data_IF_548232100661
#
_entry.id   IF_548232100661
#
_cell.length_a   1.000
_cell.length_b   1.000
_cell.length_c   1.000
_cell.angle_alpha   90.00
_cell.angle_beta   90.00
_cell.angle_gamma   90.00
#
_symmetry.space_group_name_H-M   'P 1'
#
loop_
_entity.id
_entity.type
_entity.pdbx_description
1 polymer ?
#
# COMPACT_ATOMS: atom_id res chain seq x y z
N UNK A 1 42.33 -51.52 77.13
CA UNK A 1 40.94 -50.74 76.93
C UNK A 1 40.64 -48.93 77.46
N UNK A 2 40.68 -48.05 77.08
CA UNK A 2 39.82 -47.04 77.57
C UNK A 2 38.78 -47.00 76.74
N UNK A 3 38.01 -46.08 77.53
CA UNK A 3 36.50 -45.91 76.99
C UNK A 3 36.20 -44.29 76.49
N UNK A 4 36.05 -44.67 74.99
CA UNK A 4 35.09 -43.04 73.88
C UNK A 4 34.32 -42.25 75.15
N UNK A 5 34.57 -41.53 75.12
CA UNK A 5 33.90 -40.47 75.39
C UNK A 5 33.25 -39.89 74.08
N UNK A 6 31.91 -39.91 74.35
CA UNK A 6 31.08 -39.37 73.30
C UNK A 6 30.07 -37.23 73.69
N UNK A 7 30.82 -36.58 72.56
CA UNK A 7 30.60 -35.30 72.86
C UNK A 7 29.64 -34.64 71.86
N UNK A 8 28.73 -34.38 72.37
CA UNK A 8 27.70 -33.59 71.56
C UNK A 8 27.48 -32.30 71.31
N UNK A 9 27.71 -32.20 69.82
CA UNK A 9 27.63 -30.05 69.78
C UNK A 9 26.18 -29.80 69.92
N UNK A 10 26.29 -28.34 69.93
CA UNK A 10 24.85 -27.63 70.44
C UNK A 10 24.54 -27.84 69.11
N UNK A 11 22.83 -27.30 69.10
CA UNK A 11 21.86 -27.45 68.03
C UNK A 11 22.06 -25.67 67.68
N UNK A 12 22.80 -25.11 66.88
CA UNK A 12 22.31 -23.76 66.57
C UNK A 12 21.38 -23.57 65.56
N UNK A 13 20.39 -22.34 65.66
CA UNK A 13 20.53 -21.36 65.11
C UNK A 13 19.31 -21.59 63.91
N UNK A 14 18.06 -21.82 64.03
CA UNK A 14 16.87 -21.59 62.89
C UNK A 14 16.84 -20.15 62.88
N UNK A 15 17.12 -20.03 61.73
CA UNK A 15 16.77 -18.39 60.98
C UNK A 15 16.90 -17.86 59.65
N UNK A 16 15.89 -17.09 59.60
CA UNK A 16 15.88 -16.32 58.31
C UNK A 16 15.96 -16.49 56.90
N UNK A 17 16.09 -17.54 56.24
CA UNK A 17 15.83 -17.78 54.92
C UNK A 17 14.67 -17.73 54.38
N UNK A 18 13.55 -17.78 54.88
CA UNK A 18 12.00 -18.11 54.59
C UNK A 18 11.63 -16.51 54.46
N UNK A 19 11.84 -15.26 54.97
CA UNK A 19 11.32 -14.24 54.70
C UNK A 19 11.80 -13.39 53.63
N UNK A 20 13.40 -13.77 53.19
CA UNK A 20 13.82 -13.43 51.55
C UNK A 20 13.31 -14.14 50.88
N UNK A 21 12.95 -15.06 50.74
CA UNK A 21 12.50 -15.33 49.58
C UNK A 21 11.12 -14.74 49.13
N UNK A 22 10.15 -14.90 50.37
CA UNK A 22 9.05 -14.50 49.90
C UNK A 22 9.07 -12.87 49.21
N UNK A 23 9.96 -11.81 49.93
CA UNK A 23 10.07 -10.73 49.43
C UNK A 23 10.69 -11.15 47.82
N UNK A 24 11.41 -11.29 47.68
CA UNK A 24 12.28 -11.85 46.49
C UNK A 24 11.05 -12.05 44.73
N UNK A 25 9.69 -13.05 45.53
CA UNK A 25 8.89 -13.49 45.07
C UNK A 25 7.44 -12.31 44.55
N UNK A 26 7.57 -11.73 45.64
CA UNK A 26 6.66 -10.31 45.34
C UNK A 26 6.99 -9.64 44.48
N UNK A 27 8.41 -9.30 44.01
CA UNK A 27 9.17 -8.27 43.65
C UNK A 27 9.12 -9.04 42.00
N UNK A 28 9.05 -10.14 41.77
CA UNK A 28 9.19 -10.76 40.51
C UNK A 28 7.48 -10.88 40.01
N UNK A 29 7.14 -10.95 40.56
CA UNK A 29 5.42 -10.93 40.52
C UNK A 29 4.91 -9.32 39.77
N UNK A 30 5.43 -8.41 40.74
CA UNK A 30 4.91 -7.21 40.75
C UNK A 30 5.80 -6.59 39.25
N UNK A 31 7.04 -7.22 38.77
CA UNK A 31 7.61 -6.94 37.44
C UNK A 31 6.84 -7.57 36.49
N UNK A 32 6.57 -8.59 36.35
CA UNK A 32 5.71 -9.32 35.44
C UNK A 32 4.29 -8.68 35.27
N UNK A 33 3.94 -7.77 36.19
CA UNK A 33 2.40 -7.15 35.72
C UNK A 33 2.95 -5.87 35.22
N UNK A 34 3.85 -5.37 35.62
CA UNK A 34 4.43 -4.37 34.96
C UNK A 34 4.49 -4.08 33.17
N UNK A 35 4.96 -5.46 33.19
CA UNK A 35 5.31 -5.29 31.25
C UNK A 35 4.46 -6.02 30.69
N UNK A 36 3.02 -6.80 30.97
CA UNK A 36 1.67 -6.48 30.48
C UNK A 36 1.28 -5.13 30.11
N UNK A 37 1.02 -4.25 31.36
CA UNK A 37 0.40 -3.15 30.44
C UNK A 37 0.79 -2.28 30.01
N UNK A 38 1.99 -2.56 29.22
CA UNK A 38 3.09 -1.67 27.90
C UNK A 38 2.45 -1.93 26.87
N UNK A 39 1.73 -3.33 26.99
CA UNK A 39 1.34 -4.09 25.18
C UNK A 39 -0.22 -3.09 24.50
N UNK A 40 -0.56 -2.33 25.33
CA UNK A 40 -1.75 -1.53 24.96
C UNK A 40 -1.45 -0.29 23.97
N UNK A 41 -0.02 0.14 23.80
CA UNK A 41 0.12 1.29 23.41
C UNK A 41 -0.66 1.51 21.73
N UNK A 42 -1.15 2.51 21.85
CA UNK A 42 -1.61 2.96 20.66
C UNK A 42 -1.24 2.54 19.33
N UNK A 43 -1.40 1.69 18.31
CA UNK A 43 -0.62 2.31 17.34
C UNK A 43 -0.52 3.33 16.59
N UNK A 44 0.50 3.90 16.20
CA UNK A 44 0.29 4.99 15.26
C UNK A 44 -0.73 5.35 13.96
N UNK A 45 -0.43 4.13 13.77
CA UNK A 45 -1.41 3.93 11.97
C UNK A 45 -3.40 4.45 12.73
N UNK A 46 -3.58 4.01 13.84
CA UNK A 46 -4.64 4.15 14.35
C UNK A 46 -4.96 4.96 15.10
N UNK A 47 -4.13 5.98 15.23
CA UNK A 47 -4.06 7.33 16.13
C UNK A 47 -4.69 8.41 14.47
N UNK A 48 -3.83 8.08 13.63
CA UNK A 48 -4.07 8.95 12.08
C UNK A 48 -5.86 8.58 11.85
N UNK A 49 -5.91 7.90 11.65
CA UNK A 49 -7.25 7.59 11.39
C UNK A 49 -8.38 8.37 12.64
N UNK A 50 -7.92 8.08 13.81
CA UNK A 50 -8.96 9.03 14.54
C UNK A 50 -8.85 10.43 14.85
N UNK A 51 -7.20 10.98 14.40
CA UNK A 51 -7.18 13.00 14.35
C UNK A 51 -8.07 13.26 13.09
N UNK A 52 -8.27 12.55 11.91
CA UNK A 52 -8.68 13.03 10.94
C UNK A 52 -7.81 13.87 10.06
N UNK A 53 -7.10 14.19 10.30
CA UNK A 53 -5.61 14.52 9.78
C UNK A 53 -5.54 13.52 7.99
N UNK A 54 -5.23 14.41 7.21
CA UNK A 54 -5.17 13.38 6.15
C UNK A 54 -3.94 13.35 6.24
N UNK A 55 -3.49 12.32 6.66
CA UNK A 55 -1.73 11.79 6.42
C UNK A 55 -1.54 10.76 5.50
N UNK A 56 -2.54 10.57 4.66
CA UNK A 56 -2.29 9.26 3.54
C UNK A 56 -2.81 8.28 4.31
N UNK A 57 -3.53 7.17 3.47
CA UNK A 57 -3.64 6.00 4.01
C UNK A 57 -2.41 5.05 3.08
N UNK A 58 -1.82 4.48 4.12
CA UNK A 58 -0.79 2.80 3.58
C UNK A 58 -1.69 2.11 4.17
N UNK A 59 -1.70 0.86 3.63
CA UNK A 59 -2.02 -0.52 3.87
C UNK A 59 -1.21 -1.17 4.52
N UNK A 60 -1.39 -2.23 5.54
CA UNK A 60 -0.38 -2.86 6.59
C UNK A 60 0.82 -3.52 5.81
N UNK A 61 0.29 -3.83 4.42
CA UNK A 61 1.67 -4.51 3.41
C UNK A 61 1.91 -3.39 2.80
N UNK A 62 1.80 -2.20 2.63
CA UNK A 62 1.98 -1.06 1.82
C UNK A 62 1.77 -1.38 0.33
N UNK A 63 0.62 -2.22 0.09
CA UNK A 63 0.27 -2.46 -0.86
C UNK A 63 -0.46 -1.44 -1.62
N UNK A 64 -1.19 -0.75 -0.98
CA UNK A 64 -1.88 0.37 -1.01
C UNK A 64 -1.14 1.79 -0.58
N UNK A 65 -1.13 2.84 -1.16
CA UNK A 65 -0.24 4.08 -0.73
C UNK A 65 -1.24 5.08 -1.31
N UNK A 66 -1.88 6.00 -0.37
CA UNK A 66 -2.14 7.10 -0.80
C UNK A 66 -1.13 8.63 0.03
N UNK A 67 -0.70 9.10 -0.97
CA UNK A 67 0.11 9.80 -0.65
C UNK A 67 -0.66 11.66 -0.53
N UNK A 68 -0.33 12.19 0.50
CA UNK A 68 -0.92 13.37 1.12
C UNK A 68 0.13 15.14 -0.13
N UNK A 69 -1.17 16.00 0.02
CA UNK A 69 -1.09 17.19 -1.16
C UNK A 69 0.53 17.44 -1.09
N UNK A 70 1.13 17.46 0.01
CA UNK A 70 2.27 17.99 0.52
C UNK A 70 3.35 17.56 0.01
N UNK A 71 3.53 15.97 0.24
CA UNK A 71 4.57 14.90 0.13
C UNK A 71 4.64 14.02 -1.30
N UNK A 72 3.32 14.58 -2.23
CA UNK A 72 3.77 14.73 -3.79
C UNK A 72 4.82 14.52 -4.26
N UNK A 73 5.72 14.20 -5.09
CA UNK A 73 6.24 14.60 -6.33
C UNK A 73 6.19 15.12 -7.39
N UNK A 74 7.04 15.62 -8.17
CA UNK A 74 6.67 16.67 -9.49
C UNK A 74 5.50 15.88 -10.29
N UNK A 75 4.93 16.40 -11.33
CA UNK A 75 4.26 16.36 -12.55
C UNK A 75 4.99 15.27 -13.13
N UNK A 76 4.19 14.08 -13.21
CA UNK A 76 4.66 13.23 -14.24
C UNK A 76 4.22 13.51 -15.58
N UNK A 77 4.93 13.62 -16.81
CA UNK A 77 4.72 13.79 -18.01
C UNK A 77 4.92 12.61 -18.80
N UNK A 78 4.07 11.80 -19.24
CA UNK A 78 4.19 10.73 -20.23
C UNK A 78 3.53 10.98 -21.43
N UNK A 79 3.34 9.81 -22.26
CA UNK A 79 2.67 9.67 -23.69
C UNK A 79 3.21 8.17 -24.43
N UNK A 80 3.02 8.06 -25.57
CA UNK A 80 3.16 7.10 -26.22
C UNK A 80 1.91 7.47 -27.61
N UNK A 81 2.18 5.58 -28.43
CA UNK A 81 1.19 5.17 -29.35
C UNK A 81 0.34 4.26 -28.85
N UNK A 82 -0.95 4.61 -28.38
CA UNK A 82 -1.93 3.83 -28.25
C UNK A 82 -2.39 2.83 -29.14
N UNK A 83 -3.05 1.11 -28.58
CA UNK A 83 -3.59 0.34 -29.37
C UNK A 83 -4.18 0.23 -30.58
N UNK A 84 -4.36 1.50 -31.22
CA UNK A 84 -5.60 2.17 -32.25
C UNK A 84 -4.17 2.94 -33.35
N UNK A 85 -3.36 2.92 -32.55
CA UNK A 85 -2.28 3.80 -33.10
C UNK A 85 -2.42 5.63 -33.05
N UNK A 86 -2.90 5.99 -32.17
CA UNK A 86 -2.89 6.89 -32.33
C UNK A 86 -1.61 7.83 -30.94
N UNK A 87 -1.66 8.85 -31.06
CA UNK A 87 -0.45 9.69 -30.51
C UNK A 87 -1.15 10.06 -29.20
N UNK A 88 -0.95 9.93 -28.03
CA UNK A 88 -1.33 9.99 -26.64
C UNK A 88 -0.36 10.90 -26.14
N UNK A 89 -0.22 12.22 -25.34
CA UNK A 89 0.20 13.13 -24.42
C UNK A 89 -0.44 12.96 -23.28
N UNK A 90 -0.26 13.02 -22.27
CA UNK A 90 -0.45 13.60 -20.58
C UNK A 90 -0.84 15.02 -20.75
N UNK A 91 -0.61 15.68 -21.57
CA UNK A 91 -0.12 16.97 -21.41
C UNK A 91 -1.42 17.55 -21.96
N UNK A 92 -2.45 16.56 -22.40
CA UNK A 92 -3.90 16.71 -22.87
C UNK A 92 -4.75 16.65 -21.61
N UNK A 93 -4.64 16.06 -20.55
CA UNK A 93 -5.21 15.71 -19.36
C UNK A 93 -4.89 16.65 -18.35
N UNK A 94 -4.44 18.06 -18.34
CA UNK A 94 -4.27 19.14 -18.01
C UNK A 94 -5.26 19.12 -17.17
N UNK A 95 -5.51 19.31 -15.72
CA UNK A 95 -6.96 19.85 -14.52
C UNK A 95 -7.71 18.29 -14.23
N UNK A 96 -7.14 17.52 -15.04
CA UNK A 96 -8.23 15.74 -15.09
C UNK A 96 -7.30 15.31 -13.48
N UNK A 97 -8.06 14.29 -12.96
CA UNK A 97 -7.90 13.09 -12.41
C UNK A 97 -7.73 11.78 -13.34
N UNK A 98 -6.70 11.40 -13.85
CA UNK A 98 -6.31 10.38 -13.93
C UNK A 98 -5.81 9.03 -13.29
N UNK A 99 -6.49 8.30 -13.97
CA UNK A 99 -5.74 6.96 -13.68
C UNK A 99 -5.32 5.82 -14.76
N UNK A 100 -3.57 5.52 -14.22
CA UNK A 100 -3.28 4.79 -14.71
C UNK A 100 -2.56 3.46 -14.62
N UNK A 101 -3.15 2.38 -15.20
CA UNK A 101 -2.97 1.00 -14.82
C UNK A 101 -1.80 0.54 -16.01
N UNK A 102 -0.62 -0.20 -15.11
CA UNK A 102 0.23 -0.50 -15.69
C UNK A 102 -0.06 -2.48 -15.87
N UNK A 103 -0.46 -2.81 -17.04
CA UNK A 103 -0.46 -4.47 -17.51
C UNK A 103 0.10 -5.03 -18.91
N UNK A 104 -0.49 -6.45 -18.64
CA UNK A 104 -0.44 -7.17 -20.07
C UNK A 104 -1.17 -8.03 -20.35
N UNK A 105 -1.36 -9.08 -21.09
CA UNK A 105 -2.65 -9.56 -21.48
C UNK A 105 -2.63 -10.95 -20.99
N UNK A 106 -1.31 -11.60 -20.89
CA UNK A 106 -1.14 -12.80 -20.24
C UNK A 106 -0.96 -12.26 -18.29
N UNK A 107 -0.85 -11.87 -18.08
CA UNK A 107 -1.07 -11.50 -16.40
C UNK A 107 -2.26 -11.65 -16.06
N UNK A 108 -2.50 -13.01 -15.22
CA UNK A 108 -3.60 -13.27 -14.89
C UNK A 108 -4.64 -12.22 -13.74
N UNK A 109 -3.58 -11.42 -12.45
CA UNK A 109 -4.23 -10.77 -11.84
C UNK A 109 -5.10 -9.71 -12.58
N UNK A 110 -4.16 -8.90 -13.81
CA UNK A 110 -4.51 -7.95 -14.32
C UNK A 110 -5.89 -8.62 -14.90
N UNK A 111 -6.34 -10.10 -15.68
CA UNK A 111 -7.34 -10.08 -16.12
C UNK A 111 -8.71 -10.27 -14.99
N UNK A 112 -8.26 -10.26 -13.84
CA UNK A 112 -9.52 -10.37 -12.54
C UNK A 112 -9.97 -8.92 -12.13
N UNK A 113 -8.73 -8.04 -12.77
CA UNK A 113 -9.31 -6.48 -12.33
C UNK A 113 -9.92 -5.74 -13.61
N UNK A 114 -9.95 -6.15 -14.54
CA UNK A 114 -10.05 -5.16 -15.81
C UNK A 114 -11.42 -4.96 -15.77
N UNK A 115 -12.59 -5.56 -15.39
CA UNK A 115 -14.00 -5.32 -15.15
C UNK A 115 -14.12 -4.33 -14.04
N UNK A 116 -13.47 -4.57 -12.87
CA UNK A 116 -13.52 -3.67 -12.05
C UNK A 116 -13.27 -2.02 -12.20
N UNK A 117 -12.34 -2.02 -13.00
CA UNK A 117 -11.06 -0.75 -13.79
C UNK A 117 -12.38 -0.11 -14.79
N UNK A 118 -12.76 -0.99 -15.37
CA UNK A 118 -14.18 -0.73 -16.51
C UNK A 118 -15.04 0.15 -16.06
N UNK A 119 -15.57 -0.91 -14.94
CA UNK A 119 -16.54 -0.08 -13.86
C UNK A 119 -16.24 1.23 -13.12
N UNK A 120 -15.10 1.34 -12.64
CA UNK A 120 -14.56 2.61 -11.98
C UNK A 120 -14.48 3.92 -13.49
N UNK A 121 -14.22 3.30 -14.62
CA UNK A 121 -13.54 4.32 -15.39
C UNK A 121 -15.46 4.95 -16.17
N UNK A 122 -16.08 4.02 -16.30
CA UNK A 122 -17.65 3.97 -16.69
C UNK A 122 -17.96 5.39 -15.76
N UNK A 123 -17.97 4.82 -14.30
CA UNK A 123 -18.14 5.53 -12.96
C UNK A 123 -18.17 7.53 -13.42
N UNK A 124 -17.08 7.82 -13.30
CA UNK A 124 -16.19 8.84 -13.36
C UNK A 124 -15.52 9.49 -14.78
N UNK A 125 -16.01 8.82 -16.29
CA UNK A 125 -15.75 9.67 -16.74
C UNK A 125 -16.02 10.75 -17.37
N UNK A 126 -17.62 10.93 -17.10
CA UNK A 126 -18.02 12.46 -17.13
C UNK A 126 -18.14 13.23 -16.16
N UNK A 127 -17.23 12.69 -14.93
CA UNK A 127 -16.32 13.85 -14.12
C UNK A 127 -15.13 14.62 -14.15
N UNK A 128 -14.73 14.26 -15.30
CA UNK A 128 -13.19 14.85 -15.22
C UNK A 128 -12.10 14.16 -14.76
N UNK A 129 -12.58 12.99 -14.83
CA UNK A 129 -11.32 11.66 -14.72
C UNK A 129 -10.98 10.93 -15.76
N UNK A 130 -9.83 10.58 -16.39
CA UNK A 130 -9.29 9.67 -17.37
C UNK A 130 -8.48 8.60 -17.09
N UNK A 131 -8.63 7.46 -17.77
CA UNK A 131 -8.03 6.73 -17.63
C UNK A 131 -7.05 6.16 -18.89
N UNK A 132 -6.06 5.55 -18.32
CA UNK A 132 -5.12 5.28 -19.71
C UNK A 132 -4.47 3.84 -18.63
N UNK A 133 -4.71 2.87 -19.62
CA UNK A 133 -4.06 1.59 -19.97
C UNK A 133 -2.33 1.78 -20.46
N UNK A 134 -1.05 1.37 -19.65
CA UNK A 134 0.18 1.39 -19.92
C UNK A 134 0.94 -0.12 -20.53
N UNK A 135 0.44 -0.71 -21.60
CA UNK A 135 1.02 -2.33 -21.98
C UNK A 135 2.27 -2.32 -21.80
N UNK A 136 2.65 -2.83 -20.97
CA UNK A 136 4.37 -3.38 -20.79
C UNK A 136 5.09 -4.58 -22.13
N UNK A 137 3.82 -5.23 -22.41
CA UNK A 137 4.91 -6.32 -22.60
C UNK A 137 3.89 -6.63 -24.20
N UNK A 138 2.65 -6.31 -24.43
CA UNK A 138 2.26 -6.97 -25.72
C UNK A 138 2.39 -5.70 -26.45
N UNK A 139 2.00 -6.10 -28.03
CA UNK A 139 1.66 -5.48 -29.18
C UNK A 139 0.44 -5.15 -29.17
N UNK A 140 -0.11 -4.16 -30.39
CA UNK A 140 -1.28 -3.24 -30.33
C UNK A 140 -2.37 -4.72 -30.50
N UNK A 141 -2.20 -5.43 -31.25
CA UNK A 141 -3.46 -6.59 -31.54
C UNK A 141 -3.57 -7.47 -30.48
N UNK A 142 -2.59 -7.90 -29.87
CA UNK A 142 -2.85 -8.51 -28.43
C UNK A 142 -3.34 -7.49 -27.15
N UNK A 143 -3.23 -6.15 -27.55
CA UNK A 143 -3.82 -5.74 -26.09
C UNK A 143 -5.73 -5.11 -26.84
N UNK A 144 -5.50 -5.22 -27.73
CA UNK A 144 -6.98 -4.68 -28.58
C UNK A 144 -7.57 -6.25 -28.36
N UNK A 145 -7.38 -7.33 -28.33
CA UNK A 145 -8.19 -8.46 -28.48
C UNK A 145 -8.08 -8.68 -26.44
N UNK A 146 -7.49 -8.12 -26.05
CA UNK A 146 -7.57 -8.46 -24.22
C UNK A 146 -8.89 -7.38 -24.20
N UNK A 147 -8.50 -5.80 -24.62
CA UNK A 147 -9.94 -4.99 -24.35
C UNK A 147 -11.52 -5.12 -24.66
N UNK A 148 -11.49 -6.07 -26.32
CA UNK A 148 -12.43 -6.49 -26.66
C UNK A 148 -13.04 -7.44 -26.04
N UNK A 149 -12.29 -8.33 -25.41
CA UNK A 149 -12.55 -9.66 -24.23
C UNK A 149 -13.24 -9.24 -23.09
N UNK A 150 -12.45 -8.28 -22.11
CA UNK A 150 -12.90 -7.86 -21.09
C UNK A 150 -13.83 -6.54 -21.11
N UNK A 151 -14.46 -6.10 -22.25
CA UNK A 151 -15.05 -4.66 -22.09
C UNK A 151 -14.19 -3.59 -21.98
N UNK A 152 -12.69 -3.39 -21.84
CA UNK A 152 -12.03 -2.39 -21.34
C UNK A 152 -12.05 -1.33 -22.62
N UNK A 153 -12.77 -0.10 -22.28
CA UNK A 153 -13.72 1.23 -23.30
C UNK A 153 -12.18 2.26 -23.35
N UNK A 154 -11.49 2.41 -22.41
CA UNK A 154 -10.33 3.30 -22.07
C UNK A 154 -8.87 3.27 -23.17
N UNK A 155 -8.01 4.13 -23.53
CA UNK A 155 -7.12 3.78 -24.10
C UNK A 155 -5.79 3.15 -23.54
N UNK A 156 -5.08 2.18 -24.49
CA UNK A 156 -3.62 1.52 -23.22
C UNK A 156 -2.72 1.96 -24.62
N UNK A 157 -1.59 2.67 -23.94
CA UNK A 157 -0.59 2.84 -24.34
C UNK A 157 0.12 1.59 -24.84
N UNK A 158 0.91 1.45 -26.24
CA UNK A 158 1.57 -0.13 -26.07
C UNK A 158 3.12 0.63 -25.87
N UNK A 159 4.14 0.12 -24.88
CA UNK A 159 5.46 0.40 -24.59
C UNK A 159 6.31 -0.58 -24.36
N UNK A 160 5.88 -1.98 -24.86
CA UNK A 160 6.94 -2.59 -25.42
C UNK A 160 7.96 -2.67 -25.65
N UNK A 161 8.38 -2.01 -26.69
CA UNK A 161 9.48 -1.89 -27.54
C UNK A 161 9.86 -0.44 -26.93
N UNK A 162 9.88 0.48 -26.29
CA UNK A 162 10.33 2.03 -25.66
C UNK A 162 10.74 2.05 -24.55
N UNK A 163 9.84 1.26 -23.57
CA UNK A 163 9.26 1.47 -22.53
C UNK A 163 9.30 2.68 -21.48
N UNK A 164 9.29 3.95 -22.57
CA UNK A 164 8.92 5.42 -22.34
C UNK A 164 8.10 6.22 -21.07
N UNK A 165 6.54 5.62 -21.81
CA UNK A 165 5.92 5.62 -20.42
C UNK A 165 5.80 5.06 -19.21
N UNK A 166 6.77 3.87 -18.78
CA UNK A 166 7.21 2.97 -17.74
C UNK A 166 8.16 3.97 -16.86
N UNK A 167 9.06 4.74 -17.83
CA UNK A 167 9.85 5.28 -17.29
C UNK A 167 9.79 6.22 -16.88
N UNK A 168 8.63 7.25 -17.52
CA UNK A 168 8.28 8.39 -17.05
C UNK A 168 8.31 8.31 -15.47
N UNK A 169 7.52 7.13 -15.14
CA UNK A 169 7.25 6.87 -13.66
C UNK A 169 8.32 6.88 -12.89
N UNK A 170 9.59 6.56 -13.51
CA UNK A 170 10.49 5.44 -12.27
C UNK A 170 11.04 6.41 -11.18
N UNK A 171 11.13 7.42 -11.32
CA UNK A 171 11.21 8.79 -10.08
C UNK A 171 10.24 8.68 -9.21
N UNK A 172 8.76 9.11 -9.71
CA UNK A 172 8.18 8.95 -8.56
C UNK A 172 7.71 7.91 -8.04
N UNK A 173 7.52 6.91 -8.87
CA UNK A 173 7.11 5.16 -8.72
C UNK A 173 8.29 4.04 -9.12
N UNK A 174 8.59 3.61 -8.48
CA UNK A 174 9.09 2.26 -9.51
C UNK A 174 8.34 1.72 -9.12
N UNK A 175 7.69 0.83 -10.92
CA UNK A 175 6.85 0.25 -11.44
C UNK A 175 7.35 -1.40 -11.30
N UNK A 176 7.76 -1.82 -10.43
CA UNK A 176 8.03 -3.15 -9.67
C UNK A 176 7.41 -4.55 -10.35
N UNK A 177 6.37 -4.30 -10.16
CA UNK A 177 5.28 -5.18 -10.22
C UNK A 177 4.02 -4.97 -11.11
N UNK A 178 3.37 -5.63 -11.80
CA UNK A 178 2.00 -5.75 -12.61
C UNK A 178 0.68 -6.62 -12.49
N UNK A 179 -0.57 -5.94 -11.65
CA UNK A 179 -0.36 -4.61 -12.04
C UNK A 179 -0.40 -3.79 -10.60
N UNK A 180 -0.47 -2.62 -11.57
CA UNK A 180 -0.17 -1.65 -10.43
C UNK A 180 -0.88 -0.43 -11.30
N UNK A 181 -1.39 0.49 -10.30
CA UNK A 181 -2.57 1.22 -10.54
C UNK A 181 -1.91 2.55 -10.07
N UNK A 182 -1.81 3.07 -10.59
CA UNK A 182 -1.93 5.16 -10.05
C UNK A 182 -2.95 5.64 -10.06
N UNK A 183 -3.19 6.54 -9.13
CA UNK A 183 -4.01 7.57 -9.28
C UNK A 183 -3.16 9.23 -9.36
N UNK A 184 -3.49 10.12 -10.39
CA UNK A 184 -2.66 11.39 -11.04
C UNK A 184 -3.53 12.37 -10.14
N UNK A 185 -3.36 13.25 -9.58
CA UNK A 185 -4.33 14.32 -9.25
C UNK A 185 -4.04 15.38 -10.44
N UNK A 186 -4.81 16.65 -10.44
CA UNK A 186 -5.38 17.44 -11.36
C UNK A 186 -3.92 18.42 -12.22
N UNK A 187 -3.05 17.83 -11.06
CA UNK A 187 -1.23 18.73 -11.65
C UNK A 187 -0.97 17.44 -12.50
N UNK A 188 -1.15 16.07 -12.57
CA UNK A 188 -0.50 15.27 -13.12
C UNK A 188 0.73 14.56 -11.74
N UNK A 189 0.43 14.79 -10.55
CA UNK A 189 1.35 14.46 -9.70
C UNK A 189 0.48 13.01 -9.00
N UNK A 190 1.12 11.95 -8.82
CA UNK A 190 0.99 10.50 -8.34
C UNK A 190 0.63 10.83 -6.62
N UNK A 191 -0.86 10.52 -6.67
CA UNK A 191 -1.34 10.68 -5.46
C UNK A 191 -1.96 10.01 -4.58
N UNK A 192 -2.16 8.54 -5.45
CA UNK A 192 -2.39 7.23 -4.89
C UNK A 192 -1.46 6.14 -5.61
N UNK A 193 -1.12 4.89 -5.05
CA UNK A 193 -0.55 3.63 -5.77
C UNK A 193 -1.13 2.70 -5.15
N UNK A 194 -1.61 1.62 -6.12
CA UNK A 194 -2.05 0.13 -5.78
C UNK A 194 -0.86 -0.69 -6.53
N UNK A 195 -0.60 -1.61 -5.78
CA UNK A 195 0.18 -2.67 -6.51
C UNK A 195 -0.73 -3.98 -6.27
N UNK A 196 -0.40 -4.92 -7.07
CA UNK A 196 -1.20 -5.65 -7.69
C UNK A 196 -2.58 -5.66 -7.92
N UNK A 197 -3.93 -6.44 -7.98
CA UNK A 197 -4.88 -6.33 -8.43
C UNK A 197 -5.85 -5.39 -7.93
N UNK A 198 -6.90 -4.56 -7.75
CA UNK A 198 -7.83 -4.11 -7.39
C UNK A 198 -8.27 -5.64 -7.17
N UNK A 199 -9.34 -5.00 -5.18
CA UNK A 199 -10.51 -5.85 -5.13
C UNK A 199 -11.53 -5.48 -5.05
N UNK A 200 -12.15 -5.28 -6.31
CA UNK A 200 -13.54 -4.84 -6.19
C UNK A 200 -13.42 -2.89 -6.44
N UNK A 201 -13.96 -2.51 -6.55
CA UNK A 201 -14.63 -1.07 -7.51
C UNK A 201 -14.43 0.02 -6.20
N UNK A 202 -14.33 -0.27 -4.64
CA UNK A 202 -14.39 0.25 -3.31
C UNK A 202 -13.10 1.25 -3.10
N UNK A 203 -12.18 0.71 -3.84
CA UNK A 203 -10.76 1.76 -3.29
C UNK A 203 -10.65 2.75 -3.96
N UNK A 204 -10.21 2.12 -5.24
CA UNK A 204 -9.99 3.08 -5.90
C UNK A 204 -11.05 4.12 -6.58
N UNK A 205 -12.17 3.83 -6.41
CA UNK A 205 -13.13 4.41 -6.65
C UNK A 205 -13.56 5.72 -5.10
N UNK A 206 -12.77 5.32 -4.21
CA UNK A 206 -12.47 6.26 -3.21
C UNK A 206 -11.57 7.00 -3.34
N UNK A 207 -10.56 6.81 -3.80
CA UNK A 207 -8.72 7.68 -4.01
C UNK A 207 -9.52 8.25 -5.37
N UNK A 208 -9.80 8.00 -6.11
CA UNK A 208 -10.39 9.25 -7.16
C UNK A 208 -11.38 10.04 -6.92
N UNK A 209 -12.40 9.91 -5.89
CA UNK A 209 -13.33 10.74 -5.51
C UNK A 209 -12.29 11.45 -4.35
N UNK A 210 -11.41 10.92 -3.58
CA UNK A 210 -10.64 12.11 -2.96
C UNK A 210 -10.29 13.42 -3.80
N UNK A 211 -9.21 12.67 -4.78
CA UNK A 211 -8.61 13.52 -5.87
C UNK A 211 -9.41 14.41 -6.68
N UNK A 212 -10.70 13.97 -6.66
CA UNK A 212 -11.61 14.97 -7.35
C UNK A 212 -11.53 16.49 -6.71
N UNK A 213 -12.04 15.60 -5.42
CA UNK A 213 -12.09 16.87 -3.99
C UNK A 213 -11.56 17.91 -3.42
N UNK A 214 -9.75 17.47 -3.89
CA UNK A 214 -8.81 18.49 -4.46
C UNK A 214 -8.88 19.66 -4.87
N UNK A 215 -8.76 20.58 -3.78
CA UNK A 215 -8.60 21.99 -4.59
C UNK A 215 -7.42 22.32 -5.63
N UNK A 216 -7.66 22.39 -7.02
CA UNK A 216 -6.41 23.35 -7.87
C UNK A 216 -5.64 23.76 -7.22
#
# INVERSE_FOLDING_TARGET
MPLASTVIPPRSGRSSRTVRSRRALGAALAAVLAIGLSACAPDPVSESFLSGENTGYVAADGAIVEIPVADRGETVAFGGVTEDGETFDSADLAGQVTVVNFWYAGCAPCRVEAEDLESVWQQYEDQGVSFVGINTRDQADTAKAFSEEFGVTYPSLIDVDTAEAKLAFAEAVPIAATPTTLVLDKQGRVAARIIGPIDGTSILSTLVKDALAEKS
#
